data_IF_942635411276
#
_entry.id   IF_942635411276
#
_cell.length_a   1.000
_cell.length_b   1.000
_cell.length_c   1.000
_cell.angle_alpha   90.00
_cell.angle_beta   90.00
_cell.angle_gamma   90.00
#
_symmetry.space_group_name_H-M   'P 1'
#
loop_
_entity.id
_entity.type
_entity.pdbx_description
1 polymer ?
#
# COMPACT_ATOMS: atom_id res chain seq x y z
N UNK A 1 -10.25 30.83 1.22
CA UNK A 1 -8.76 30.93 -0.17
C UNK A 1 -7.82 31.60 0.69
N UNK A 2 -8.26 32.70 1.54
CA UNK A 2 -7.04 33.23 2.19
C UNK A 2 -6.54 32.48 3.43
N UNK A 3 -7.09 31.89 3.76
CA UNK A 3 -6.27 31.08 5.03
C UNK A 3 -5.70 29.95 4.27
N UNK A 4 -5.68 29.49 3.13
CA UNK A 4 -4.95 28.02 2.44
C UNK A 4 -3.41 29.10 1.57
N UNK A 5 -3.93 30.35 1.41
CA UNK A 5 -2.21 31.02 0.92
C UNK A 5 -1.51 31.53 2.11
N UNK A 6 -2.65 32.15 3.47
CA UNK A 6 -2.05 32.03 4.68
C UNK A 6 -0.92 31.23 5.34
N UNK A 7 -1.75 29.86 5.15
CA UNK A 7 -0.90 28.64 5.71
C UNK A 7 0.37 28.55 4.59
N UNK A 8 -0.01 28.68 3.38
CA UNK A 8 1.35 28.51 2.31
C UNK A 8 2.16 29.17 2.75
N UNK A 9 2.31 30.35 3.26
CA UNK A 9 3.88 31.51 3.51
C UNK A 9 4.35 31.49 4.89
N UNK A 10 3.00 30.18 5.84
CA UNK A 10 4.24 30.52 6.80
C UNK A 10 4.36 28.50 7.58
N UNK A 11 4.59 27.87 6.31
CA UNK A 11 4.96 26.44 6.04
C UNK A 11 6.34 26.31 6.64
N UNK A 12 7.17 25.57 7.13
CA UNK A 12 8.04 25.29 7.77
C UNK A 12 8.69 24.80 6.86
N UNK A 13 10.27 25.18 6.81
CA UNK A 13 10.79 24.63 5.20
C UNK A 13 11.30 23.39 5.27
N UNK A 14 11.35 22.36 6.02
CA UNK A 14 12.06 21.12 6.46
C UNK A 14 10.80 20.45 7.83
N UNK A 15 10.63 19.10 7.44
CA UNK A 15 9.65 18.40 8.68
C UNK A 15 10.47 18.52 10.23
N UNK A 16 9.27 18.18 10.87
CA UNK A 16 9.72 18.17 11.97
C UNK A 16 10.59 16.71 12.45
N UNK A 17 10.42 15.66 11.17
CA UNK A 17 10.94 14.28 11.69
C UNK A 17 12.28 14.34 10.77
N UNK A 18 12.99 13.29 11.19
CA UNK A 18 13.90 13.05 10.55
C UNK A 18 14.47 11.35 10.03
N UNK A 19 14.40 10.79 9.14
CA UNK A 19 15.46 12.01 7.69
C UNK A 19 13.67 12.19 7.14
N UNK A 20 14.27 13.33 6.36
CA UNK A 20 12.87 14.13 5.98
C UNK A 20 12.71 13.47 4.75
N UNK A 21 11.46 13.00 4.49
CA UNK A 21 11.11 12.22 2.88
C UNK A 21 10.89 12.84 1.94
N UNK A 22 11.41 12.03 0.43
CA UNK A 22 11.72 12.56 -0.23
C UNK A 22 10.12 13.24 -0.84
N UNK A 23 10.08 14.06 -1.45
CA UNK A 23 8.84 14.49 -2.07
C UNK A 23 7.75 15.11 -0.60
N UNK A 24 8.66 15.18 0.33
CA UNK A 24 7.95 15.74 1.29
C UNK A 24 7.14 16.84 1.28
N UNK A 25 6.21 17.42 1.18
CA UNK A 25 5.53 19.08 1.16
C UNK A 25 4.94 19.42 2.51
N UNK A 26 4.34 18.62 3.28
CA UNK A 26 4.25 19.10 4.99
C UNK A 26 3.69 18.17 5.71
N UNK A 27 4.08 18.49 7.37
CA UNK A 27 3.42 17.43 8.28
C UNK A 27 2.55 17.36 8.32
N UNK A 28 1.47 16.90 8.80
CA UNK A 28 0.30 17.27 9.20
C UNK A 28 -0.22 16.98 10.13
N UNK A 29 -1.36 17.72 11.35
CA UNK A 29 -1.79 17.97 12.38
C UNK A 29 -1.29 16.85 13.03
N UNK A 30 -0.39 17.11 14.74
CA UNK A 30 -0.06 16.55 15.28
C UNK A 30 -1.68 15.81 16.09
N UNK A 31 -1.32 14.58 16.55
CA UNK A 31 -2.63 13.59 16.73
C UNK A 31 -3.67 14.41 18.32
N UNK A 32 -3.16 15.18 18.65
CA UNK A 32 -3.80 16.05 20.34
C UNK A 32 -3.85 17.56 19.42
N UNK A 33 -3.48 17.78 18.17
CA UNK A 33 -3.77 18.93 17.76
C UNK A 33 -5.01 19.52 16.99
N UNK A 34 -5.75 20.62 17.34
CA UNK A 34 -6.94 20.58 16.88
C UNK A 34 -6.94 20.53 15.01
N UNK A 35 -7.55 19.52 14.78
CA UNK A 35 -7.79 18.95 13.60
C UNK A 35 -8.69 20.31 12.71
N UNK A 36 -8.37 20.61 11.40
CA UNK A 36 -8.99 22.28 11.05
C UNK A 36 -9.70 21.45 10.02
N UNK A 37 -9.41 20.27 9.52
CA UNK A 37 -11.04 19.90 8.51
C UNK A 37 -11.93 18.86 9.21
N UNK A 38 -12.74 18.77 8.31
CA UNK A 38 -14.36 18.04 8.70
C UNK A 38 -13.53 16.75 8.44
N UNK A 39 -13.45 15.11 9.55
CA UNK A 39 -13.19 14.18 9.44
C UNK A 39 -13.97 13.51 8.37
N UNK A 40 -13.51 12.84 6.99
CA UNK A 40 -14.07 12.69 6.00
C UNK A 40 -13.00 11.47 5.52
N UNK A 41 -13.35 10.06 5.56
CA UNK A 41 -12.79 9.12 5.19
C UNK A 41 -12.62 9.41 3.10
N UNK A 42 -11.62 9.06 2.77
CA UNK A 42 -11.81 8.99 1.24
C UNK A 42 -12.32 7.49 0.77
N UNK A 43 -12.03 6.55 1.43
CA UNK A 43 -13.05 5.10 1.03
C UNK A 43 -12.49 4.22 2.45
N UNK A 44 -13.22 3.49 2.37
CA UNK A 44 -13.16 2.44 4.04
C UNK A 44 -13.67 0.94 3.79
N UNK A 45 -13.26 -0.61 3.93
CA UNK A 45 -13.30 -1.64 4.00
C UNK A 45 -14.49 -2.28 4.62
N UNK A 46 -14.06 -1.63 5.79
CA UNK A 46 -14.64 -2.18 7.08
C UNK A 46 -14.87 -1.45 8.25
N UNK A 47 -15.37 -0.73 8.91
CA UNK A 47 -15.49 0.35 9.87
C UNK A 47 -16.63 -0.06 11.20
N UNK A 48 -15.54 -0.39 12.68
CA UNK A 48 -16.58 -0.31 13.61
C UNK A 48 -16.12 0.47 14.50
N UNK A 49 -16.84 -0.10 16.04
CA UNK A 49 -16.38 1.13 17.25
C UNK A 49 -15.40 0.49 17.60
N UNK A 50 -14.74 -0.25 17.39
CA UNK A 50 -12.69 -0.87 17.75
C UNK A 50 -11.72 -1.02 16.89
N UNK A 51 -12.08 -1.21 15.45
CA UNK A 51 -11.12 -1.42 14.21
C UNK A 51 -12.06 -1.07 13.63
N UNK A 52 -11.25 0.11 12.48
CA UNK A 52 -11.38 0.46 11.03
C UNK A 52 -10.40 0.06 10.06
N UNK A 53 -10.92 -0.73 8.74
CA UNK A 53 -9.64 -0.79 7.94
C UNK A 53 -9.81 0.02 6.65
N UNK A 54 -8.41 0.89 6.25
CA UNK A 54 -8.67 1.49 5.28
C UNK A 54 -7.83 0.98 4.21
N UNK A 55 -8.24 0.86 2.46
CA UNK A 55 -7.89 0.10 1.96
C UNK A 55 -6.86 1.00 0.77
N UNK A 56 -5.57 0.82 0.88
CA UNK A 56 -4.51 1.30 0.17
C UNK A 56 -4.72 0.81 -1.44
N UNK A 57 -4.93 1.09 -2.21
CA UNK A 57 -5.23 0.58 -3.11
C UNK A 57 -3.67 1.24 -4.57
N UNK A 58 -3.10 0.35 -5.09
CA UNK A 58 -2.01 0.52 -5.77
C UNK A 58 -2.60 0.45 -7.50
N UNK A 59 -1.92 1.18 -8.42
CA UNK A 59 -2.62 1.01 -9.23
C UNK A 59 -1.68 0.11 -10.32
N UNK A 60 -2.51 -1.10 -10.47
CA UNK A 60 -2.47 -2.18 -11.62
C UNK A 60 -2.99 -2.35 -12.43
N UNK A 61 -1.97 -2.32 -13.69
CA UNK A 61 -2.92 -2.48 -15.30
C UNK A 61 -2.55 -3.78 -15.91
N UNK A 62 -3.74 -4.58 -15.02
CA UNK A 62 -4.03 -5.73 -15.04
C UNK A 62 -4.05 -5.86 -16.86
N UNK A 63 -5.02 -5.35 -17.52
CA UNK A 63 -5.27 -5.37 -19.18
C UNK A 63 -3.96 -5.99 -19.39
N UNK A 64 -2.89 -4.78 -18.81
CA UNK A 64 -1.74 -4.95 -19.86
C UNK A 64 -0.66 -6.14 -19.53
N UNK A 65 -1.43 -6.72 -18.47
CA UNK A 65 -0.25 -8.23 -17.56
C UNK A 65 -0.83 -9.15 -18.21
N UNK A 66 -2.14 -9.52 -18.49
CA UNK A 66 -2.97 -10.07 -19.24
C UNK A 66 -2.67 -10.37 -21.06
N UNK A 67 -2.61 -9.19 -21.80
CA UNK A 67 -1.68 -9.07 -22.79
C UNK A 67 -0.51 -9.23 -22.74
N UNK A 68 0.39 -8.69 -21.85
CA UNK A 68 1.80 -9.56 -21.89
C UNK A 68 1.92 -10.89 -21.70
N UNK A 69 1.28 -11.61 -20.83
CA UNK A 69 0.72 -13.32 -20.87
C UNK A 69 0.30 -13.88 -22.35
N UNK A 70 -0.26 -13.36 -22.75
CA UNK A 70 -1.27 -13.60 -24.09
C UNK A 70 -0.03 -13.94 -25.30
N UNK A 71 0.98 -12.53 -24.85
CA UNK A 71 2.23 -12.78 -25.95
C UNK A 71 3.15 -13.30 -25.82
N UNK A 72 3.22 -13.41 -24.96
CA UNK A 72 4.20 -14.14 -24.29
C UNK A 72 4.09 -15.82 -24.43
N UNK A 73 3.20 -15.79 -24.09
CA UNK A 73 2.65 -17.33 -24.93
C UNK A 73 2.44 -17.76 -25.73
N UNK A 74 2.32 -17.10 -26.82
CA UNK A 74 1.89 -16.86 -28.64
C UNK A 74 3.88 -17.29 -28.91
N UNK A 75 4.65 -16.34 -28.50
CA UNK A 75 6.49 -16.30 -28.55
C UNK A 75 6.66 -17.89 -28.46
N UNK A 76 6.51 -18.61 -27.14
CA UNK A 76 7.08 -19.50 -26.56
C UNK A 76 6.13 -20.41 -27.18
N UNK A 77 4.82 -20.70 -27.84
CA UNK A 77 4.37 -21.69 -28.54
C UNK A 77 4.91 -21.47 -30.53
N UNK A 78 5.17 -20.78 -31.19
CA UNK A 78 6.20 -20.48 -31.85
C UNK A 78 7.41 -20.84 -31.88
N UNK A 79 7.98 -20.67 -30.80
CA UNK A 79 9.40 -21.37 -30.26
C UNK A 79 9.13 -23.40 -30.62
N UNK A 80 8.46 -23.42 -29.45
CA UNK A 80 8.27 -25.03 -29.62
C UNK A 80 7.87 -25.81 -30.85
N UNK A 81 6.75 -25.40 -31.21
CA UNK A 81 5.66 -25.49 -32.57
C UNK A 81 6.50 -25.44 -33.80
N UNK A 82 7.48 -24.36 -33.77
CA UNK A 82 8.63 -24.16 -34.77
C UNK A 82 9.06 -25.29 -35.81
N UNK A 83 8.81 -25.37 -37.16
CA UNK A 83 9.54 -26.45 -37.98
C UNK A 83 11.18 -26.22 -37.28
N UNK A 84 11.71 -26.97 -36.32
CA UNK A 84 13.07 -26.77 -36.17
C UNK A 84 13.31 -28.58 -37.12
N UNK A 85 14.29 -28.68 -37.66
CA UNK A 85 14.79 -29.02 -38.74
C UNK A 85 15.60 -29.96 -37.65
N UNK A 86 15.75 -31.60 -37.65
CA UNK A 86 16.10 -32.39 -36.79
C UNK A 86 17.84 -32.15 -36.34
N UNK A 87 18.69 -31.79 -37.45
CA UNK A 87 20.25 -31.35 -37.49
C UNK A 87 20.18 -30.14 -37.05
N UNK A 88 19.45 -29.63 -36.88
CA UNK A 88 19.23 -28.21 -35.69
C UNK A 88 19.55 -28.72 -33.82
N UNK A 89 18.10 -29.57 -33.98
CA UNK A 89 18.40 -29.99 -33.00
C UNK A 89 19.58 -30.82 -32.46
N UNK A 90 20.03 -31.07 -33.26
CA UNK A 90 21.38 -31.66 -33.14
C UNK A 90 22.84 -30.93 -32.61
N UNK A 91 22.64 -29.71 -33.24
CA UNK A 91 23.83 -28.72 -32.45
C UNK A 91 23.31 -28.08 -31.55
N UNK A 92 24.42 -28.66 -30.77
CA UNK A 92 24.74 -27.91 -29.37
C UNK A 92 24.65 -26.53 -29.09
N UNK A 93 25.08 -25.58 -29.83
CA UNK A 93 25.08 -24.01 -29.92
C UNK A 93 23.82 -23.67 -30.24
N UNK A 94 22.75 -24.30 -31.29
CA UNK A 94 21.91 -24.29 -31.28
C UNK A 94 20.33 -24.52 -30.26
N UNK A 95 20.56 -25.44 -29.27
CA UNK A 95 20.21 -25.80 -28.34
C UNK A 95 20.32 -25.25 -27.24
N UNK A 96 21.72 -24.69 -26.63
CA UNK A 96 22.03 -23.88 -25.59
C UNK A 96 21.45 -22.51 -25.67
N UNK A 97 21.63 -22.22 -27.42
CA UNK A 97 20.73 -20.73 -27.60
C UNK A 97 19.26 -21.16 -27.34
N UNK A 98 18.67 -22.05 -27.74
CA UNK A 98 17.14 -22.04 -27.67
C UNK A 98 16.50 -22.41 -26.34
N UNK A 99 17.16 -23.26 -25.08
CA UNK A 99 17.34 -23.39 -23.93
C UNK A 99 17.19 -22.10 -23.28
N UNK A 100 18.24 -21.35 -23.43
CA UNK A 100 18.33 -19.85 -23.04
C UNK A 100 17.46 -18.70 -23.44
N UNK A 101 16.72 -18.94 -24.15
CA UNK A 101 16.04 -18.04 -25.03
C UNK A 101 14.01 -18.56 -23.88
N UNK A 102 14.24 -19.79 -24.08
CA UNK A 102 12.83 -20.38 -23.95
C UNK A 102 13.14 -19.83 -22.17
N UNK A 103 14.16 -20.30 -21.47
CA UNK A 103 14.53 -19.79 -19.73
C UNK A 103 14.30 -18.15 -19.81
N UNK A 104 14.21 -17.27 -20.73
CA UNK A 104 14.14 -15.60 -20.42
C UNK A 104 12.71 -15.36 -20.84
N UNK A 105 11.78 -16.13 -21.54
CA UNK A 105 10.26 -15.89 -21.92
C UNK A 105 9.42 -16.73 -20.71
N UNK A 106 10.03 -17.65 -20.65
CA UNK A 106 9.57 -18.45 -19.43
C UNK A 106 9.50 -17.97 -18.18
N UNK A 107 10.72 -17.03 -17.65
CA UNK A 107 11.05 -16.11 -16.66
C UNK A 107 9.68 -14.78 -16.57
N UNK A 108 9.92 -14.15 -17.95
CA UNK A 108 9.23 -13.08 -18.06
C UNK A 108 7.64 -13.22 -17.94
N UNK A 109 7.40 -14.10 -18.37
CA UNK A 109 6.27 -14.94 -18.26
C UNK A 109 5.51 -15.42 -16.68
N UNK A 110 6.23 -16.08 -16.49
CA UNK A 110 6.31 -16.26 -14.58
C UNK A 110 6.50 -15.20 -13.89
N UNK A 111 6.56 -13.93 -14.00
CA UNK A 111 6.86 -12.66 -13.52
C UNK A 111 5.22 -11.95 -13.65
N UNK A 112 5.06 -11.95 -15.05
CA UNK A 112 3.65 -11.32 -15.63
C UNK A 112 2.35 -12.38 -14.69
N UNK A 113 2.52 -13.57 -14.71
CA UNK A 113 1.65 -14.95 -14.03
C UNK A 113 1.66 -14.35 -12.74
N UNK A 114 2.86 -14.48 -11.72
CA UNK A 114 2.77 -13.80 -10.78
C UNK A 114 2.17 -12.73 -10.03
N UNK A 115 2.86 -11.81 -10.89
CA UNK A 115 2.11 -10.78 -10.61
C UNK A 115 0.68 -10.28 -10.81
N UNK A 116 -0.21 -10.74 -11.72
CA UNK A 116 -1.78 -10.97 -11.75
C UNK A 116 -2.24 -11.63 -10.81
N UNK A 117 -1.60 -13.04 -10.61
CA UNK A 117 -2.60 -13.74 -9.42
C UNK A 117 -2.04 -13.46 -8.32
N UNK A 118 -0.80 -13.43 -7.40
CA UNK A 118 -0.44 -13.12 -6.10
C UNK A 118 -0.07 -11.89 -5.77
N UNK A 119 -0.49 -10.87 -6.49
CA UNK A 119 0.15 -9.53 -6.09
C UNK A 119 -1.13 -8.61 -5.52
N UNK A 120 -1.37 -8.86 -4.44
CA UNK A 120 -2.65 -8.12 -3.77
C UNK A 120 -3.05 -6.24 -4.50
N UNK A 121 -4.21 -6.28 -5.04
CA UNK A 121 -4.43 -4.71 -5.30
C UNK A 121 -4.90 -3.77 -4.77
N UNK A 122 -5.37 -4.19 -3.04
CA UNK A 122 -5.33 -3.22 -2.21
C UNK A 122 -4.22 -4.05 -1.08
N UNK A 123 -3.57 -2.85 -0.20
CA UNK A 123 -2.63 -3.44 1.08
C UNK A 123 -3.30 -2.44 2.00
N UNK A 124 -4.03 -3.45 2.77
CA UNK A 124 -5.06 -2.90 3.70
C UNK A 124 -4.53 -2.65 5.15
N UNK A 125 -4.77 -1.32 5.48
CA UNK A 125 -4.23 -0.70 7.00
C UNK A 125 -5.33 -0.78 8.16
N UNK A 126 -5.31 -1.37 9.25
CA UNK A 126 -6.14 -1.63 10.40
C UNK A 126 -5.80 -0.79 11.63
N UNK A 127 -7.02 0.44 11.82
CA UNK A 127 -6.27 1.07 12.97
C UNK A 127 -7.01 0.39 13.79
N UNK A 128 -6.77 0.17 15.27
CA UNK A 128 -7.46 -0.48 16.59
C UNK A 128 -7.23 0.43 17.35
N UNK A 129 -8.84 1.52 17.75
CA UNK A 129 -8.66 2.16 18.33
C UNK A 129 -8.47 1.85 20.05
N UNK A 130 -8.95 0.53 20.44
CA UNK A 130 -9.47 0.14 21.91
C UNK A 130 -7.71 -0.49 22.10
N UNK A 131 -6.84 -0.72 21.49
CA UNK A 131 -5.48 -1.07 21.58
C UNK A 131 -4.17 0.04 21.07
N UNK A 132 -5.02 1.32 20.54
CA UNK A 132 -4.08 2.58 19.95
C UNK A 132 -2.99 1.47 19.34
N UNK A 133 -3.52 0.55 18.34
CA UNK A 133 -2.41 0.15 17.64
C UNK A 133 -2.63 0.17 16.06
N UNK A 134 -1.78 0.20 15.37
CA UNK A 134 -1.87 0.38 13.65
C UNK A 134 -0.84 -1.31 13.17
N UNK A 135 -1.46 -1.85 12.42
CA UNK A 135 -1.48 -2.60 11.89
C UNK A 135 -1.59 -3.06 9.73
N UNK A 136 0.05 -2.60 9.31
CA UNK A 136 0.31 -2.62 7.96
C UNK A 136 0.56 -3.69 7.01
N UNK A 137 -0.65 -4.03 6.25
CA UNK A 137 -0.12 -5.11 5.36
C UNK A 137 0.68 -4.71 4.30
N UNK A 138 2.01 -5.24 4.35
CA UNK A 138 2.61 -5.00 3.21
C UNK A 138 2.78 -5.99 2.75
N UNK A 139 2.73 -5.97 1.01
CA UNK A 139 3.06 -7.23 0.09
C UNK A 139 5.09 -6.51 -0.51
N UNK A 140 5.66 -8.00 -0.30
CA UNK A 140 7.20 -7.56 -1.05
C UNK A 140 7.47 -7.94 -2.41
N UNK A 141 6.74 -7.41 -3.16
CA UNK A 141 7.45 -7.68 -4.37
C UNK A 141 8.44 -7.68 -4.70
N UNK A 142 9.18 -8.71 -5.16
CA UNK A 142 10.87 -8.84 -5.81
C UNK A 142 10.88 -8.59 -7.64
N UNK A 143 11.73 -8.44 -7.93
CA UNK A 143 11.78 -7.91 -9.62
C UNK A 143 12.02 -9.60 -9.77
N UNK A 144 12.85 -10.77 -8.99
CA UNK A 144 13.21 -12.11 -9.19
C UNK A 144 11.99 -12.94 -9.33
N UNK A 145 11.28 -13.37 -10.31
CA UNK A 145 9.82 -14.36 -10.01
C UNK A 145 9.87 -15.68 -9.63
N UNK A 146 11.50 -16.21 -9.23
CA UNK A 146 11.75 -17.29 -8.74
C UNK A 146 12.17 -16.97 -7.12
N UNK A 147 12.06 -15.90 -6.98
CA UNK A 147 12.14 -15.35 -5.23
C UNK A 147 10.78 -15.66 -4.28
N UNK A 148 10.76 -15.72 -3.03
CA UNK A 148 9.57 -15.54 -2.44
C UNK A 148 9.31 -14.01 -2.61
N UNK A 149 7.99 -13.71 -2.43
CA UNK A 149 7.28 -12.53 -2.56
C UNK A 149 6.29 -12.62 -1.17
N UNK A 150 6.89 -12.52 0.06
CA UNK A 150 6.24 -12.21 1.32
C UNK A 150 5.32 -11.27 1.14
N UNK A 151 4.35 -11.64 1.58
CA UNK A 151 3.35 -10.80 2.94
C UNK A 151 4.33 -10.67 4.58
N UNK A 152 4.15 -9.65 4.98
CA UNK A 152 4.55 -9.22 5.71
C UNK A 152 3.18 -8.15 6.51
N UNK A 153 3.14 -8.22 7.57
CA UNK A 153 1.87 -7.52 8.58
C UNK A 153 2.64 -6.65 9.87
N UNK A 154 3.08 -5.70 9.46
CA UNK A 154 4.04 -4.62 10.63
C UNK A 154 2.82 -4.12 11.33
N UNK A 155 3.36 -4.55 12.92
CA UNK A 155 2.49 -3.43 13.79
C UNK A 155 2.99 -2.33 14.36
N UNK A 156 2.44 -1.19 14.96
CA UNK A 156 3.13 -0.06 15.37
C UNK A 156 2.28 0.75 16.13
N UNK A 157 2.78 1.26 17.18
CA UNK A 157 1.82 2.02 18.06
C UNK A 157 1.88 3.04 17.63
N UNK A 158 0.41 3.51 17.72
CA UNK A 158 -0.40 5.03 17.05
C UNK A 158 -0.11 6.06 17.78
N UNK A 159 1.03 5.61 19.24
CA UNK A 159 1.53 6.87 19.70
C UNK A 159 3.18 7.64 19.19
N UNK A 160 3.64 6.48 17.74
CA UNK A 160 4.27 6.74 17.43
C UNK A 160 4.11 7.35 15.86
N UNK A 161 2.95 7.41 15.37
CA UNK A 161 2.59 7.68 14.11
C UNK A 161 2.32 9.24 14.32
N UNK A 162 2.87 9.53 12.68
CA UNK A 162 2.53 11.27 12.29
C UNK A 162 1.92 11.03 10.82
N UNK A 163 1.73 11.69 10.56
CA UNK A 163 1.08 12.06 9.39
C UNK A 163 1.63 13.07 8.69
N UNK A 164 2.31 12.32 7.31
CA UNK A 164 3.21 13.34 6.54
C UNK A 164 2.24 13.70 5.33
N UNK A 165 2.53 14.55 4.45
CA UNK A 165 1.72 14.73 2.60
C UNK A 165 3.18 15.08 1.70
N UNK A 166 3.17 14.14 0.95
CA UNK A 166 4.11 13.82 -0.15
C UNK A 166 2.88 14.54 -1.23
N UNK A 167 4.55 14.79 -2.21
CA UNK A 167 4.05 15.95 -3.42
C UNK A 167 4.63 14.82 -4.19
N UNK A 168 3.80 14.20 -5.36
CA UNK A 168 4.38 13.58 -6.29
C UNK A 168 4.46 14.21 -7.70
N UNK A 169 5.17 14.69 -8.34
CA UNK A 169 5.54 15.25 -9.27
C UNK A 169 5.43 14.64 -10.98
N UNK A 170 5.57 13.02 -10.57
CA UNK A 170 5.60 12.18 -11.53
C UNK A 170 4.21 11.78 -12.50
N UNK A 171 4.75 11.88 -14.17
CA UNK A 171 4.00 12.34 -14.97
C UNK A 171 2.55 10.92 -15.16
N UNK A 172 3.01 10.02 -14.21
CA UNK A 172 1.91 8.76 -14.05
C UNK A 172 1.20 9.12 -12.98
N UNK A 173 1.92 9.63 -11.61
CA UNK A 173 1.58 9.88 -10.22
C UNK A 173 1.04 10.97 -10.38
N UNK A 174 0.58 12.28 -10.62
CA UNK A 174 1.05 13.04 -9.84
C UNK A 174 -0.44 13.69 -9.14
N UNK A 175 0.00 14.52 -7.91
CA UNK A 175 -0.40 14.82 -6.95
C UNK A 175 -0.62 14.38 -5.69
N UNK A 176 -1.52 14.87 -4.29
CA UNK A 176 -0.43 14.48 -3.42
C UNK A 176 -0.98 12.91 -2.51
N UNK A 177 -0.11 12.79 -1.72
CA UNK A 177 -0.99 11.22 -0.84
C UNK A 177 -0.65 11.78 0.71
N UNK A 178 -1.19 10.65 1.79
CA UNK A 178 -0.85 11.10 2.77
C UNK A 178 -0.48 9.90 2.70
N UNK A 179 1.04 10.18 3.48
CA UNK A 179 2.33 8.58 3.86
C UNK A 179 1.85 8.71 5.80
N UNK A 180 1.23 7.87 6.48
CA UNK A 180 2.25 7.72 7.68
C UNK A 180 4.11 7.45 8.19
N UNK A 181 4.38 8.44 8.96
CA UNK A 181 5.81 8.20 9.17
C UNK A 181 5.79 7.40 10.63
N UNK A 182 6.44 6.28 11.12
CA UNK A 182 6.73 5.49 12.68
C UNK A 182 7.75 6.03 12.80
N UNK A 183 7.70 6.52 13.89
CA UNK A 183 8.96 7.07 14.82
C UNK A 183 9.54 5.96 15.89
N UNK A 184 10.58 5.90 16.10
CA UNK A 184 11.68 5.58 17.46
C UNK A 184 10.40 6.12 18.48
N UNK A 185 10.05 5.24 19.65
CA UNK A 185 9.71 6.02 20.36
C UNK A 185 10.13 7.23 21.09
N UNK A 186 9.68 7.89 21.81
CA UNK A 186 10.10 9.46 22.54
C UNK A 186 10.94 10.08 21.33
N UNK A 187 11.29 9.87 20.04
CA UNK A 187 12.09 10.69 19.32
C UNK A 187 11.21 11.33 17.87
N UNK A 188 11.88 11.69 17.45
CA UNK A 188 11.50 11.87 15.61
C UNK A 188 12.10 11.66 14.55
N UNK A 189 12.78 10.23 14.98
CA UNK A 189 13.19 9.43 14.29
C UNK A 189 12.57 8.48 13.20
N UNK A 190 12.64 8.64 11.92
CA UNK A 190 11.66 7.91 11.13
C UNK A 190 12.06 6.41 11.09
N UNK A 191 11.89 5.46 11.71
CA UNK A 191 11.87 4.47 10.92
C UNK A 191 11.58 3.43 9.79
N UNK A 192 9.98 3.81 9.84
CA UNK A 192 9.36 3.02 8.49
C UNK A 192 8.41 3.97 8.21
N UNK A 193 7.97 4.57 6.79
CA UNK A 193 7.19 5.12 5.80
C UNK A 193 5.90 4.42 5.30
N UNK A 194 4.83 4.21 5.73
CA UNK A 194 3.56 3.78 4.75
C UNK A 194 2.79 4.99 4.10
N UNK A 195 2.49 4.38 2.69
CA UNK A 195 0.97 5.22 2.37
C UNK A 195 -0.14 4.65 2.85
N UNK A 196 -1.15 5.38 3.22
CA UNK A 196 -2.13 4.82 3.59
C UNK A 196 -3.11 5.29 2.45
N UNK A 197 -2.89 6.45 1.83
CA UNK A 197 -3.82 6.85 0.49
C UNK A 197 -3.46 6.84 -1.22
N UNK A 198 -3.86 6.35 -1.57
CA UNK A 198 -3.55 6.71 -3.04
C UNK A 198 -3.14 8.31 -3.31
N UNK A 199 -2.16 8.28 -4.27
CA UNK A 199 -1.86 9.86 -4.64
C UNK A 199 -3.79 10.49 -5.49
N UNK A 200 -3.77 11.86 -4.73
CA UNK A 200 -5.20 12.45 -4.89
C UNK A 200 -4.40 13.74 -5.48
N UNK A 201 -5.75 14.46 -6.57
CA UNK A 201 -5.54 15.59 -7.06
C UNK A 201 -5.90 16.85 -5.84
N UNK A 202 -7.48 16.43 -4.96
CA UNK A 202 -7.35 17.47 -3.92
C UNK A 202 -6.70 17.02 -3.00
N UNK A 203 -6.09 18.26 -2.22
CA UNK A 203 -5.16 18.23 -0.88
C UNK A 203 -6.51 17.83 0.35
N UNK A 204 -7.70 18.77 0.06
CA UNK A 204 -8.44 18.21 0.97
C UNK A 204 -8.69 16.96 1.54
N UNK A 205 -8.82 16.35 0.51
CA UNK A 205 -8.86 15.09 0.81
C UNK A 205 -8.35 14.00 2.09
N UNK A 206 -6.68 14.62 1.72
CA UNK A 206 -5.46 13.99 2.77
C UNK A 206 -6.10 14.61 4.02
N UNK A 207 -6.30 15.60 4.40
CA UNK A 207 -6.24 16.69 5.41
C UNK A 207 -7.71 16.12 6.33
N UNK A 208 -8.98 16.13 5.35
CA UNK A 208 -9.61 15.39 6.02
C UNK A 208 -9.88 13.88 6.46
N UNK A 209 -8.88 13.14 5.76
CA UNK A 209 -8.42 11.43 6.48
C UNK A 209 -7.69 11.88 6.92
N UNK A 210 -6.52 12.44 7.59
CA UNK A 210 -5.77 12.41 8.49
C UNK A 210 -6.68 12.35 9.49
N UNK A 211 -7.45 14.14 9.41
CA UNK A 211 -8.52 14.15 10.41
C UNK A 211 -9.85 13.20 10.90
N UNK A 212 -9.96 12.27 9.98
CA UNK A 212 -10.65 11.16 10.18
C UNK A 212 -10.33 10.00 11.29
N UNK A 213 -8.66 10.04 10.64
CA UNK A 213 -7.65 8.78 11.69
C UNK A 213 -8.03 9.35 12.61
N UNK A 214 -6.93 10.28 13.26
CA UNK A 214 -6.96 10.92 14.39
C UNK A 214 -8.38 11.26 15.19
N UNK A 215 -9.10 11.52 14.78
CA UNK A 215 -10.65 11.41 15.89
C UNK A 215 -10.96 10.01 15.99
N UNK A 216 -11.06 9.31 14.86
CA UNK A 216 -11.43 7.44 15.15
C UNK A 216 -10.60 7.14 16.51
N UNK A 217 -9.49 7.34 16.43
CA UNK A 217 -8.11 6.57 17.11
C UNK A 217 -8.37 7.24 18.62
N UNK A 218 -8.60 8.57 18.80
CA UNK A 218 -8.89 9.10 19.92
C UNK A 218 -10.27 9.07 20.56
N UNK A 219 -11.00 8.07 19.57
CA UNK A 219 -12.55 7.89 19.81
C UNK A 219 -13.31 8.39 20.40
N UNK A 220 -13.53 9.61 19.33
CA UNK A 220 -14.23 10.44 19.03
C UNK A 220 -15.67 9.98 17.81
N UNK A 221 -16.88 10.37 18.05
CA UNK A 221 -17.27 9.96 16.59
C UNK A 221 -17.35 10.41 15.84
N UNK A 222 -17.14 10.24 14.79
CA UNK A 222 -16.87 10.21 13.47
C UNK A 222 -17.46 9.75 11.85
N UNK A 223 -17.99 10.27 10.64
CA UNK A 223 -18.50 9.92 9.91
C UNK A 223 -18.50 8.30 9.81
N UNK A 224 -19.24 7.64 9.46
CA UNK A 224 -18.91 6.14 9.02
C UNK A 224 -19.09 5.95 7.37
N UNK A 225 -19.71 7.00 6.23
CA UNK A 225 -19.56 6.94 5.18
C UNK A 225 -18.35 7.62 4.60
N UNK A 226 -17.53 6.52 3.39
CA UNK A 226 -16.48 7.15 2.91
C UNK A 226 -17.48 8.52 1.76
N UNK A 227 -15.84 9.25 1.45
CA UNK A 227 -16.21 9.68 -0.15
C UNK A 227 -16.63 8.82 -1.34
N UNK A 228 -15.70 7.73 -1.25
CA UNK A 228 -16.04 6.77 -2.47
C UNK A 228 -16.68 5.89 -1.91
N UNK A 229 -17.79 5.33 -2.35
CA UNK A 229 -18.68 4.59 -1.66
C UNK A 229 -18.19 2.72 -2.85
N UNK A 230 -18.07 3.39 -3.68
CA UNK A 230 -17.94 2.67 -5.07
C UNK A 230 -16.72 1.44 -5.03
N UNK A 231 -16.39 0.57 -4.86
CA UNK A 231 -14.90 0.06 -4.74
C UNK A 231 -14.58 -0.35 -6.41
N UNK A 232 -13.57 0.19 -6.40
CA UNK A 232 -12.42 -0.20 -8.11
C UNK A 232 -12.55 -1.66 -8.99
N UNK A 233 -12.62 -1.60 -9.57
CA UNK A 233 -13.68 -2.80 -10.22
C UNK A 233 -11.82 -3.55 -10.21
N UNK A 234 -12.35 -4.53 -9.81
CA UNK A 234 -11.25 -5.95 -9.93
C UNK A 234 -11.08 -7.46 -10.61
N UNK A 235 -10.50 -7.40 -11.37
CA UNK A 235 -10.42 -9.18 -12.06
C UNK A 235 -10.61 -10.25 -10.93
N UNK A 236 -10.02 -10.01 -9.66
CA UNK A 236 -10.56 -10.94 -8.38
C UNK A 236 -11.45 -10.90 -7.24
N UNK A 237 -11.67 -11.71 -6.65
CA UNK A 237 -12.67 -11.45 -5.64
C UNK A 237 -11.80 -10.69 -4.69
N UNK A 238 -12.14 -9.85 -3.47
CA UNK A 238 -11.63 -9.63 -2.41
C UNK A 238 -11.20 -10.26 -1.76
N UNK A 239 -11.87 -11.68 -1.40
CA UNK A 239 -11.09 -12.23 -0.24
C UNK A 239 -9.91 -13.15 -0.72
N UNK A 240 -9.51 -13.51 -2.21
CA UNK A 240 -8.43 -14.03 -2.87
C UNK A 240 -7.31 -12.75 -2.78
N UNK A 241 -7.50 -11.37 -2.49
CA UNK A 241 -6.94 -10.47 -2.58
C UNK A 241 -5.65 -10.50 -1.46
N UNK A 242 -6.00 -10.63 -0.63
CA UNK A 242 -4.91 -10.15 0.62
C UNK A 242 -6.07 -11.43 1.51
N UNK A 243 -5.20 -12.08 2.25
CA UNK A 243 -5.41 -12.99 3.90
C UNK A 243 -4.23 -12.78 4.61
N UNK A 244 -5.44 -11.96 6.13
CA UNK A 244 -4.60 -11.70 7.35
C UNK A 244 -3.68 -13.02 8.00
N UNK A 245 -2.51 -12.95 8.43
CA UNK A 245 -2.23 -13.98 9.53
C UNK A 245 -3.28 -14.29 10.96
N UNK A 246 -3.81 -15.37 10.76
CA UNK A 246 -5.06 -15.57 11.88
C UNK A 246 -5.02 -14.86 13.00
N UNK A 247 -3.39 -14.58 13.47
CA UNK A 247 -3.32 -14.21 15.13
C UNK A 247 -3.57 -13.21 15.18
N UNK A 248 -2.41 -12.19 13.98
CA UNK A 248 -2.80 -10.63 13.62
C UNK A 248 -4.33 -10.29 12.91
N UNK A 249 -4.80 -11.12 12.24
CA UNK A 249 -6.47 -11.29 12.31
C UNK A 249 -7.05 -11.07 13.33
N UNK A 250 -7.00 -12.07 14.07
CA UNK A 250 -7.58 -11.64 16.11
C UNK A 250 -7.26 -10.56 16.94
N UNK A 251 -6.31 -10.27 16.62
CA UNK A 251 -5.67 -9.35 17.76
C UNK A 251 -6.04 -8.24 17.05
N UNK A 252 -5.93 -7.75 15.67
CA UNK A 252 -6.12 -6.67 15.11
C UNK A 252 -8.09 -5.95 15.30
N UNK A 253 -8.67 -7.30 14.96
CA UNK A 253 -10.25 -6.66 15.35
C UNK A 253 -10.71 -7.08 17.04
N UNK A 254 -9.93 -7.57 17.72
CA UNK A 254 -10.21 -7.49 19.23
C UNK A 254 -9.86 -6.47 19.90
N UNK A 255 -10.49 -5.72 21.06
CA UNK A 255 -9.76 -4.87 22.24
C UNK A 255 -8.54 -5.86 22.81
N UNK A 256 -8.07 -5.43 24.18
CA UNK A 256 -7.02 -6.10 24.84
C UNK A 256 -7.75 -7.16 25.84
N UNK A 257 -7.69 -7.90 26.14
CA UNK A 257 -7.57 -8.99 27.22
C UNK A 257 -7.32 -8.17 28.03
N UNK A 258 -8.53 -7.92 28.69
CA UNK A 258 -8.24 -7.52 30.70
C UNK A 258 -7.23 -8.18 31.48
N UNK A 259 -6.57 -8.99 31.29
CA UNK A 259 -5.33 -9.88 31.99
C UNK A 259 -4.16 -9.44 31.72
N UNK A 260 -3.64 -8.54 30.33
CA UNK A 260 -2.20 -8.24 30.65
C UNK A 260 -1.37 -7.48 31.16
N UNK A 261 -2.54 -6.80 32.05
CA UNK A 261 -1.95 -5.34 32.77
C UNK A 261 -1.45 -5.63 34.24
N UNK A 262 -0.93 -6.96 34.31
CA UNK A 262 -0.80 -7.12 36.00
C UNK A 262 1.10 -7.57 35.65
N UNK A 263 1.87 -7.12 34.98
CA UNK A 263 3.40 -6.68 35.25
C UNK A 263 4.24 -5.72 34.08
N UNK A 264 4.68 -5.16 35.77
CA UNK A 264 4.99 -4.38 35.35
C UNK A 264 5.34 -3.28 36.19
#
# INVERSE_FOLDING_TARGET
MADIEQARRSRPARSILYPQADYWEEDLPGREEKQSYKPQLIRVTKMNGTWMEIPCYTNKSWGVLWFLIFMLTAVIAIYICGGISFEMLLSLPFLLMLSFALFIFSSFWLFAWREVVFSPRSTPIRFNRKRQKVYVYEFQRRWNPWARWPVVVKVFDWEDVYGERHFWPGRYTFGSQLVCAVCSPGTRQVLHRFPVTRVVGDIRMIWAEWSHICQYMQGRKVPATPMFSARPFSWTPEEYQYCWPDDLDRESMTAPDKCSNKTG
#
